data_IF_085677658632
#
_entry.id   IF_085677658632
#
_cell.length_a   1.000
_cell.length_b   1.000
_cell.length_c   1.000
_cell.angle_alpha   90.00
_cell.angle_beta   90.00
_cell.angle_gamma   90.00
#
_symmetry.space_group_name_H-M   'P 1'
#
loop_
_entity.id
_entity.type
_entity.pdbx_description
1 polymer ?
#
# COMPACT_ATOMS: atom_id res chain seq x y z
N UNK A 1 -0.82 17.05 -3.01
CA UNK A 1 0.58 16.35 -1.61
C UNK A 1 1.73 17.00 -2.22
N UNK A 2 2.75 17.09 -1.80
CA UNK A 2 4.04 17.60 -2.27
C UNK A 2 5.17 16.48 -2.58
N UNK A 3 4.72 15.41 -2.92
CA UNK A 3 5.05 14.28 -2.92
C UNK A 3 4.21 13.42 -3.84
N UNK A 4 4.44 12.39 -4.54
CA UNK A 4 4.09 11.29 -5.02
C UNK A 4 3.28 10.10 -4.28
N UNK A 5 4.36 9.80 -3.42
CA UNK A 5 4.28 8.78 -2.70
C UNK A 5 4.63 9.00 -1.08
N UNK A 6 4.27 8.64 0.21
CA UNK A 6 4.85 8.57 1.00
C UNK A 6 4.65 6.68 1.73
N UNK A 7 5.28 6.22 2.24
CA UNK A 7 5.77 5.24 2.73
C UNK A 7 5.92 5.00 4.03
N UNK A 8 5.30 4.27 5.29
CA UNK A 8 5.99 3.96 6.57
C UNK A 8 6.59 2.90 6.72
N UNK A 9 7.85 2.87 7.17
CA UNK A 9 8.69 1.56 7.66
C UNK A 9 8.01 1.73 9.20
N UNK A 10 8.06 0.24 9.48
CA UNK A 10 7.66 -0.17 11.21
C UNK A 10 7.67 -1.26 11.12
N UNK A 11 7.57 -1.96 12.41
CA UNK A 11 8.41 -2.63 13.79
C UNK A 11 7.41 -3.23 14.46
N UNK A 12 6.09 -3.45 14.09
CA UNK A 12 4.37 -4.42 14.44
C UNK A 12 4.54 -5.81 13.87
N UNK A 13 3.97 -6.14 15.00
CA UNK A 13 3.39 -7.94 14.79
C UNK A 13 2.02 -8.25 13.96
N UNK A 14 1.68 -7.41 13.06
CA UNK A 14 0.13 -7.76 12.74
C UNK A 14 -0.41 -8.60 12.27
N UNK A 15 -1.69 -8.84 12.55
CA UNK A 15 -2.50 -10.11 12.75
C UNK A 15 -2.77 -10.70 11.41
N UNK A 16 -2.54 -12.13 11.49
CA UNK A 16 -2.77 -13.00 9.84
C UNK A 16 -1.55 -12.85 9.14
N UNK A 17 -0.63 -12.43 9.93
CA UNK A 17 0.71 -12.07 8.91
C UNK A 17 1.12 -11.43 8.17
N UNK A 18 0.14 -10.15 8.35
CA UNK A 18 0.32 -9.29 7.28
C UNK A 18 1.44 -8.38 7.66
N UNK A 19 2.21 -8.36 6.26
CA UNK A 19 3.43 -7.70 6.31
C UNK A 19 3.44 -6.23 5.68
N UNK A 20 2.39 -5.91 4.88
CA UNK A 20 1.96 -4.50 4.58
C UNK A 20 0.74 -3.82 3.84
N UNK A 21 0.74 -2.70 3.32
CA UNK A 21 -0.90 -2.30 2.83
C UNK A 21 -0.49 -1.10 2.08
N UNK A 22 -1.18 -1.02 1.16
CA UNK A 22 -1.02 0.05 0.18
C UNK A 22 -2.41 0.56 -0.22
N UNK A 23 -2.23 1.80 -0.47
CA UNK A 23 -4.01 2.15 -1.40
C UNK A 23 -3.69 2.09 -3.04
N UNK A 24 -4.17 1.40 -3.77
CA UNK A 24 -3.89 0.57 -4.94
C UNK A 24 -4.51 1.76 -5.76
N UNK A 25 -3.51 2.41 -6.95
CA UNK A 25 -4.04 3.21 -7.93
C UNK A 25 -4.68 2.86 -8.82
N UNK A 26 -5.37 3.10 -9.62
CA UNK A 26 -5.87 3.85 -10.66
C UNK A 26 -5.87 4.65 -11.74
N UNK A 27 -6.03 4.23 -13.18
CA UNK A 27 -5.60 5.00 -14.16
C UNK A 27 -7.08 5.72 -14.54
N UNK A 28 -8.29 5.72 -13.94
CA UNK A 28 -9.54 6.39 -14.01
C UNK A 28 -9.11 7.85 -13.51
N UNK A 29 -9.68 9.21 -14.46
CA UNK A 29 -9.75 10.10 -14.23
C UNK A 29 -10.12 10.63 -12.90
N UNK A 30 -9.48 11.87 -12.01
CA UNK A 30 -9.69 11.52 -10.54
C UNK A 30 -9.90 10.58 -9.66
N UNK A 31 -9.29 9.24 -10.35
CA UNK A 31 -9.02 7.94 -9.63
C UNK A 31 -8.80 8.45 -7.88
N UNK A 32 -8.47 7.67 -6.71
CA UNK A 32 -8.75 7.96 -5.54
C UNK A 32 -7.69 6.47 -5.08
N UNK A 33 -6.56 6.68 -4.63
CA UNK A 33 -5.44 5.65 -4.07
C UNK A 33 -4.20 5.89 -4.72
N UNK A 34 -2.95 5.16 -4.90
CA UNK A 34 -2.00 5.19 -5.05
C UNK A 34 -0.91 6.37 -5.43
N UNK A 35 -0.56 6.70 -6.45
CA UNK A 35 0.54 7.42 -6.97
C UNK A 35 -0.04 8.68 -6.97
N UNK A 36 0.67 9.76 -6.74
CA UNK A 36 0.35 11.26 -7.21
C UNK A 36 -0.95 11.67 -6.79
N UNK A 37 -1.97 11.02 -5.78
CA UNK A 37 -3.64 10.85 -5.71
C UNK A 37 -3.52 12.24 -4.48
N UNK A 38 -4.55 12.84 -4.80
CA UNK A 38 -4.37 14.52 -4.88
C UNK A 38 -5.31 14.25 -3.06
N UNK A 39 -5.60 15.40 -2.63
CA UNK A 39 -6.30 15.60 -1.62
C UNK A 39 -7.86 15.27 -1.52
N UNK A 40 -8.19 14.15 -0.50
CA UNK A 40 -9.16 13.30 -0.53
C UNK A 40 -9.87 14.34 1.00
N UNK A 41 -11.57 13.74 1.04
CA UNK A 41 -12.31 14.68 1.44
C UNK A 41 -13.30 13.47 1.79
N UNK A 42 -13.02 12.44 2.85
CA UNK A 42 -13.67 11.45 2.73
C UNK A 42 -15.27 11.70 3.75
N UNK A 43 -16.27 11.57 3.12
CA UNK A 43 -17.45 12.31 3.62
C UNK A 43 -17.99 11.69 5.24
N UNK A 44 -17.74 10.77 5.45
CA UNK A 44 -17.59 10.53 6.65
C UNK A 44 -17.00 11.14 7.97
N UNK A 45 -15.77 12.01 7.13
CA UNK A 45 -14.86 13.32 8.06
C UNK A 45 -15.23 14.36 7.25
N UNK A 46 -16.23 14.65 6.81
CA UNK A 46 -17.13 16.06 6.06
C UNK A 46 -16.94 17.58 7.02
N UNK A 47 -17.41 16.98 8.25
CA UNK A 47 -17.62 17.76 9.10
C UNK A 47 -16.18 18.07 10.28
N UNK A 48 -15.20 17.20 10.49
CA UNK A 48 -14.20 17.14 11.25
C UNK A 48 -13.02 18.37 10.08
N UNK A 49 -13.08 18.54 8.57
CA UNK A 49 -12.58 19.34 7.81
C UNK A 49 -10.89 18.19 7.86
N UNK A 50 -11.33 16.88 8.21
CA UNK A 50 -9.91 15.91 7.76
C UNK A 50 -9.54 15.98 6.02
N UNK A 51 -8.71 16.27 5.64
CA UNK A 51 -7.51 15.65 4.77
C UNK A 51 -7.12 14.64 4.57
N UNK A 52 -7.80 13.69 3.88
CA UNK A 52 -6.36 12.83 3.52
C UNK A 52 -5.74 12.59 2.25
N UNK A 53 -4.85 11.68 2.26
CA UNK A 53 -3.51 11.72 1.05
C UNK A 53 -3.97 10.47 1.19
N UNK A 54 -4.17 9.43 -0.24
CA UNK A 54 -4.46 8.08 -0.17
C UNK A 54 -3.12 7.80 -1.10
N UNK A 55 -1.75 8.85 -0.93
CA UNK A 55 -0.92 8.20 -1.39
C UNK A 55 0.57 7.75 -0.73
N UNK A 56 -0.64 6.60 -0.33
CA UNK A 56 0.27 5.99 1.07
C UNK A 56 0.29 4.28 0.96
N UNK A 57 1.81 4.34 1.79
CA UNK A 57 1.64 2.35 1.67
C UNK A 57 2.86 2.58 3.11
N UNK A 58 2.61 1.37 3.76
CA UNK A 58 3.35 1.15 4.67
C UNK A 58 4.07 -0.96 4.62
N UNK A 59 4.88 -0.95 5.12
CA UNK A 59 6.01 -2.26 5.63
C UNK A 59 6.08 -1.92 6.78
N UNK A 60 6.03 -3.14 7.32
CA UNK A 60 6.42 -4.12 8.60
C UNK A 60 7.51 -5.00 8.25
N UNK A 61 8.76 -5.02 9.07
CA UNK A 61 9.95 -5.65 9.26
C UNK A 61 9.99 -6.98 10.28
N UNK A 62 8.70 -6.85 10.88
CA UNK A 62 7.92 -8.21 12.09
C UNK A 62 6.91 -8.93 11.40
N UNK A 63 7.54 -10.51 11.90
CA UNK A 63 6.09 -10.51 11.57
C UNK A 63 5.77 -11.91 12.51
N UNK A 64 4.91 -12.29 12.89
CA UNK A 64 4.80 -13.85 14.29
C UNK A 64 6.41 -13.62 15.09
N UNK A 65 6.37 -12.30 15.35
CA UNK A 65 6.92 -12.13 16.19
C UNK A 65 8.69 -12.15 16.34
N UNK A 66 9.05 -12.22 14.87
CA UNK A 66 10.64 -12.56 14.06
C UNK A 66 10.69 -11.59 13.21
N UNK A 67 11.74 -10.85 13.07
CA UNK A 67 12.54 -10.19 12.36
C UNK A 67 12.42 -11.00 10.90
N UNK A 68 11.84 -10.53 9.79
CA UNK A 68 11.86 -10.90 7.94
C UNK A 68 13.02 -10.90 8.18
N UNK A 69 13.75 -11.43 6.96
CA UNK A 69 14.75 -11.15 5.74
C UNK A 69 14.65 -10.01 5.24
N UNK A 70 16.28 -9.05 5.42
CA UNK A 70 16.04 -8.23 4.21
C UNK A 70 15.60 -8.43 2.54
N UNK A 71 15.76 -9.64 2.14
CA UNK A 71 14.98 -9.93 1.13
C UNK A 71 13.53 -9.89 0.96
N UNK A 72 13.01 -10.33 1.85
CA UNK A 72 11.22 -10.53 2.41
C UNK A 72 11.60 -9.05 2.21
N UNK A 73 11.84 -8.35 3.05
CA UNK A 73 11.21 -6.96 3.76
C UNK A 73 11.45 -6.40 1.90
N UNK A 74 12.45 -6.38 1.32
CA UNK A 74 12.46 -5.85 -0.30
C UNK A 74 11.02 -6.14 -1.42
N UNK A 75 11.09 -7.93 -1.20
CA UNK A 75 9.68 -7.87 -1.58
C UNK A 75 8.47 -7.43 -1.37
N UNK A 76 8.25 -7.54 0.00
CA UNK A 76 7.27 -6.56 0.72
C UNK A 76 6.77 -5.18 0.01
N UNK A 77 8.21 -4.26 0.50
CA UNK A 77 7.93 -3.08 -0.36
C UNK A 77 7.51 -2.88 -1.62
N UNK A 78 8.51 -4.02 -2.50
CA UNK A 78 7.74 -3.76 -3.77
C UNK A 78 6.79 -4.18 -4.16
N UNK A 79 6.05 -5.24 -3.60
CA UNK A 79 4.69 -5.42 -3.44
C UNK A 79 3.69 -4.27 -2.98
N UNK A 80 4.10 -3.52 -1.95
CA UNK A 80 2.82 -2.33 -1.36
C UNK A 80 2.88 -1.47 -2.25
N UNK A 81 4.52 -0.70 -3.28
CA UNK A 81 4.66 0.06 -4.03
C UNK A 81 4.16 -0.69 -5.24
N UNK A 82 4.26 -1.84 -5.95
CA UNK A 82 3.00 -2.38 -6.83
C UNK A 82 1.88 -1.90 -6.76
N UNK A 83 1.15 -2.06 -5.87
CA UNK A 83 -0.31 -1.56 -5.31
C UNK A 83 -0.37 0.07 -5.56
N UNK A 84 -0.02 0.84 -5.13
CA UNK A 84 0.36 2.09 -5.32
C UNK A 84 0.37 2.39 -6.79
N UNK A 85 1.11 1.92 -7.99
CA UNK A 85 1.29 1.53 -8.95
C UNK A 85 0.13 1.52 -9.67
N UNK A 86 -1.11 0.36 -9.23
CA UNK A 86 -2.09 0.15 -9.89
C UNK A 86 -2.35 -1.69 -10.47
N UNK A 87 -1.13 -2.00 -9.92
CA UNK A 87 -1.54 -3.18 -9.82
C UNK A 87 -2.53 -4.09 -8.77
N UNK A 88 -2.91 -5.10 -9.40
CA UNK A 88 -3.90 -5.67 -8.14
C UNK A 88 -2.76 -6.96 -7.92
N UNK A 89 -3.25 -7.81 -7.27
CA UNK A 89 -3.07 -9.15 -6.92
C UNK A 89 -2.84 -10.11 -8.53
N UNK A 90 -1.89 -10.59 -8.49
CA UNK A 90 -2.11 -11.98 -9.57
C UNK A 90 -2.72 -12.73 -9.55
N UNK A 91 -3.85 -13.24 -10.62
CA UNK A 91 -4.84 -13.98 -10.35
C UNK A 91 -3.92 -15.70 -10.53
N UNK A 92 -4.82 -16.80 -10.01
CA UNK A 92 -4.51 -17.99 -10.36
C UNK A 92 -4.31 -18.38 -11.51
N UNK A 93 -3.75 -17.97 -12.58
CA UNK A 93 -3.98 -18.27 -14.12
C UNK A 93 -2.86 -18.37 -14.16
N UNK A 94 -2.12 -19.90 -14.39
CA UNK A 94 -0.58 -19.68 -15.15
C UNK A 94 0.57 -18.73 -15.87
N UNK A 95 -0.20 -18.14 -16.52
CA UNK A 95 0.33 -16.62 -17.06
C UNK A 95 1.26 -15.77 -15.75
N UNK A 96 0.60 -15.56 -14.68
CA UNK A 96 0.53 -14.74 -14.10
C UNK A 96 1.17 -15.86 -12.49
N UNK A 97 0.51 -16.55 -11.99
CA UNK A 97 1.19 -17.61 -11.51
C UNK A 97 1.41 -18.90 -11.62
N UNK A 98 2.70 -18.98 -12.49
CA UNK A 98 3.27 -20.16 -13.05
C UNK A 98 4.30 -20.95 -11.60
N UNK A 99 4.37 -22.27 -11.72
CA UNK A 99 4.41 -23.49 -11.12
C UNK A 99 5.61 -23.68 -10.61
#
# INVERSE_FOLDING_TARGET
SEFCLAHLFTYQDFDLGVLGLGWVGTDRKAGIGGICTDAYLPAVYRKQQVTLYLNTGLTSTLNWNRRILTREADLVTAHELGHNFGSEHDTDDPECSPN
#
